data_IF_013872920250
#
_entry.id   IF_013872920250
#
_cell.length_a   1.000
_cell.length_b   1.000
_cell.length_c   1.000
_cell.angle_alpha   90.00
_cell.angle_beta   90.00
_cell.angle_gamma   90.00
#
_symmetry.space_group_name_H-M   'P 1'
#
loop_
_entity.id
_entity.type
_entity.pdbx_description
1 polymer ?
#
# COMPACT_ATOMS: atom_id res chain seq x y z
N UNK A 1 -12.77 22.84 9.36
CA UNK A 1 -11.38 23.09 9.67
C UNK A 1 -11.10 23.79 8.11
N UNK A 2 -10.60 24.61 8.21
CA UNK A 2 -10.35 25.27 7.14
C UNK A 2 -8.54 24.50 6.44
N UNK A 3 -8.60 23.74 5.78
CA UNK A 3 -7.61 23.10 6.01
C UNK A 3 -6.65 23.48 4.91
N UNK A 4 -6.06 25.32 5.29
CA UNK A 4 -5.11 25.57 4.51
C UNK A 4 -4.24 23.98 4.18
N UNK A 5 -3.38 24.56 2.43
CA UNK A 5 -2.74 23.60 2.27
C UNK A 5 -2.04 23.34 2.68
N UNK A 6 -1.48 21.83 3.42
CA UNK A 6 -0.44 21.60 3.94
C UNK A 6 0.48 21.20 3.13
N UNK A 7 1.75 21.67 2.55
CA UNK A 7 2.66 21.46 1.97
C UNK A 7 3.65 20.50 2.73
N UNK A 8 4.24 19.31 2.51
CA UNK A 8 5.06 19.29 3.04
C UNK A 8 6.46 18.66 1.66
N UNK A 9 7.49 18.39 2.59
CA UNK A 9 8.87 17.97 1.53
C UNK A 9 8.62 16.51 0.65
N UNK A 10 8.73 15.96 -0.30
CA UNK A 10 8.71 14.84 -0.67
C UNK A 10 9.46 14.36 0.09
N UNK A 11 8.62 12.83 0.42
CA UNK A 11 9.22 12.11 1.49
C UNK A 11 10.38 10.98 1.39
N UNK A 12 10.08 10.63 0.05
CA UNK A 12 11.53 9.81 -0.34
C UNK A 12 12.87 11.05 -0.07
N UNK A 13 12.93 12.16 -1.08
CA UNK A 13 13.80 13.27 -1.26
C UNK A 13 14.07 13.75 0.33
N UNK A 14 13.71 13.74 0.98
CA UNK A 14 13.58 14.15 2.30
C UNK A 14 14.82 12.60 3.05
N UNK A 15 14.00 11.60 3.27
CA UNK A 15 14.92 10.72 3.41
C UNK A 15 16.03 10.41 2.63
N UNK A 16 16.31 10.37 1.31
CA UNK A 16 17.48 10.48 0.48
C UNK A 16 18.89 11.91 1.18
N UNK A 17 18.40 13.10 1.57
CA UNK A 17 18.86 14.12 1.85
C UNK A 17 19.11 13.63 3.71
N UNK A 18 18.73 13.18 4.51
CA UNK A 18 18.82 12.89 5.78
C UNK A 18 19.57 11.47 6.14
N UNK A 19 19.13 10.21 5.92
CA UNK A 19 20.02 9.11 5.70
C UNK A 19 20.61 8.76 4.35
N UNK A 20 21.26 9.82 2.97
CA UNK A 20 21.37 9.11 2.51
C UNK A 20 22.04 7.30 2.10
N UNK A 21 22.47 7.28 2.86
CA UNK A 21 23.74 5.60 3.03
C UNK A 21 22.51 4.39 3.61
N UNK A 22 21.45 4.92 4.49
CA UNK A 22 20.52 4.09 5.40
C UNK A 22 20.34 3.23 3.90
N UNK A 23 20.00 1.83 4.21
CA UNK A 23 19.21 0.62 3.37
C UNK A 23 17.81 1.47 3.12
N UNK A 24 17.30 1.23 2.18
CA UNK A 24 15.66 1.97 1.80
C UNK A 24 15.05 0.59 1.47
N UNK A 25 15.98 -0.01 0.45
CA UNK A 25 14.32 -1.29 -0.37
C UNK A 25 15.72 -2.50 -0.68
N UNK A 26 15.34 -4.02 -0.41
CA UNK A 26 15.82 -5.06 -1.00
C UNK A 26 15.05 -5.74 -1.65
N UNK A 27 15.56 -6.60 -2.37
CA UNK A 27 14.61 -7.31 -3.52
C UNK A 27 16.07 -8.29 -4.20
N UNK A 28 15.17 -9.15 -3.54
CA UNK A 28 16.66 -10.80 -3.79
C UNK A 28 17.66 -10.18 -3.23
N UNK A 29 18.81 -9.73 -4.46
CA UNK A 29 20.05 -9.69 -3.51
C UNK A 29 20.42 -8.02 -3.71
N UNK A 30 19.50 -7.45 -4.86
CA UNK A 30 19.41 -6.07 -5.02
C UNK A 30 19.14 -5.16 -3.90
N UNK A 31 20.11 -4.47 -3.60
CA UNK A 31 19.73 -3.33 -2.42
C UNK A 31 19.75 -1.90 -2.68
N UNK A 32 18.99 -0.98 -2.46
CA UNK A 32 19.16 -0.11 -2.73
C UNK A 32 19.10 1.42 -0.95
N UNK A 33 20.06 2.14 -1.25
CA UNK A 33 19.76 3.38 -0.42
C UNK A 33 18.92 3.62 0.06
N UNK A 34 18.36 5.17 0.08
CA UNK A 34 17.49 6.18 0.38
C UNK A 34 17.60 6.88 -0.92
N UNK A 35 19.11 7.13 -0.97
CA UNK A 35 19.66 7.85 -1.92
C UNK A 35 19.79 7.61 -3.47
N UNK A 36 20.24 5.82 -3.87
CA UNK A 36 20.16 5.35 -5.07
C UNK A 36 18.25 4.88 -5.09
N UNK A 37 17.60 4.75 -4.47
CA UNK A 37 16.34 4.92 -4.47
C UNK A 37 15.30 6.12 -4.82
N UNK A 38 15.97 7.26 -4.67
CA UNK A 38 15.61 8.46 -5.15
C UNK A 38 16.36 8.93 -6.10
N UNK A 39 17.19 8.41 -6.51
CA UNK A 39 18.07 8.65 -8.24
C UNK A 39 17.44 7.70 -8.90
N UNK A 40 16.77 6.26 -8.89
CA UNK A 40 16.17 5.91 -9.48
C UNK A 40 14.58 6.10 -9.71
N UNK A 41 14.07 6.69 -9.14
CA UNK A 41 12.76 8.04 -9.10
C UNK A 41 12.69 8.57 -9.69
N UNK A 42 13.65 9.19 -10.23
CA UNK A 42 14.16 10.84 -10.77
C UNK A 42 14.50 9.94 -12.07
N UNK A 43 15.25 9.52 -12.17
CA UNK A 43 15.30 8.78 -13.79
C UNK A 43 14.61 8.60 -14.43
N UNK A 44 13.82 7.28 -14.07
CA UNK A 44 12.16 7.16 -14.28
C UNK A 44 11.37 7.68 -14.33
N UNK A 45 11.13 9.18 -13.95
CA UNK A 45 9.89 10.31 -13.25
C UNK A 45 10.83 11.01 -14.72
N UNK A 46 11.48 11.23 -14.87
CA UNK A 46 11.80 12.22 -16.28
C UNK A 46 11.74 11.43 -18.13
N UNK A 47 11.57 9.84 -17.71
CA UNK A 47 11.45 8.90 -18.51
C UNK A 47 9.81 9.33 -19.01
N UNK A 48 8.88 8.90 -17.84
CA UNK A 48 8.21 9.05 -17.58
C UNK A 48 7.04 10.36 -18.47
N UNK A 49 7.88 11.22 -18.36
CA UNK A 49 7.50 12.73 -18.39
C UNK A 49 7.75 12.74 -20.15
N UNK A 50 8.46 11.91 -20.62
CA UNK A 50 8.19 11.66 -22.58
C UNK A 50 7.39 11.45 -22.86
N UNK A 51 6.52 10.14 -21.94
CA UNK A 51 4.82 9.69 -22.39
C UNK A 51 3.97 11.15 -22.10
N UNK A 52 4.12 12.38 -22.06
CA UNK A 52 3.25 13.04 -21.91
C UNK A 52 2.62 13.16 -19.92
N UNK A 53 3.24 12.35 -19.04
CA UNK A 53 2.91 12.05 -17.65
C UNK A 53 3.38 13.70 -17.10
N UNK A 54 2.16 14.42 -17.04
CA UNK A 54 2.53 15.34 -15.53
C UNK A 54 1.52 14.83 -14.09
N UNK A 55 1.87 16.44 -13.68
CA UNK A 55 0.32 16.61 -12.82
C UNK A 55 -0.76 15.99 -13.05
N UNK A 56 -1.61 15.59 -11.95
CA UNK A 56 -2.86 14.81 -12.34
C UNK A 56 -2.89 13.78 -13.36
N UNK A 57 -1.99 13.75 -14.48
CA UNK A 57 -2.19 12.42 -14.88
C UNK A 57 -2.75 10.84 -14.99
N UNK A 58 -3.80 10.75 -15.05
CA UNK A 58 -4.17 9.23 -14.45
C UNK A 58 -3.76 8.29 -15.29
N UNK A 59 -2.40 7.09 -14.58
CA UNK A 59 -1.82 6.54 -14.76
C UNK A 59 -1.82 5.09 -14.26
N UNK A 60 -2.50 4.10 -15.06
CA UNK A 60 -2.40 2.92 -15.11
C UNK A 60 -1.32 1.89 -14.99
N UNK A 61 -1.25 1.02 -14.12
CA UNK A 61 -0.16 0.73 -13.31
C UNK A 61 -0.35 -1.06 -13.42
N UNK A 62 0.02 -2.29 -14.00
CA UNK A 62 -0.09 -3.28 -14.24
C UNK A 62 1.04 -4.18 -14.04
N UNK A 63 1.49 -4.33 -12.70
CA UNK A 63 2.94 -4.62 -12.94
C UNK A 63 2.81 -5.75 -11.59
N UNK A 64 4.04 -6.58 -11.33
CA UNK A 64 4.19 -7.21 -10.34
C UNK A 64 4.85 -6.65 -9.23
N UNK A 65 4.96 -6.97 -8.13
CA UNK A 65 5.59 -6.61 -6.85
C UNK A 65 6.94 -6.26 -7.55
N UNK A 66 7.95 -5.67 -6.71
CA UNK A 66 9.39 -5.13 -7.03
C UNK A 66 9.90 -4.27 -7.40
N UNK A 67 11.10 -3.90 -7.48
CA UNK A 67 12.00 -2.50 -7.90
C UNK A 67 11.31 -1.51 -9.01
N UNK A 68 10.96 -2.57 -10.10
CA UNK A 68 9.68 -1.61 -11.02
C UNK A 68 8.91 -0.74 -10.11
N UNK A 69 7.76 -1.54 -9.61
CA UNK A 69 6.99 -1.17 -9.38
C UNK A 69 6.61 0.17 -8.14
N UNK A 70 7.88 0.25 -7.04
CA UNK A 70 8.06 0.77 -5.89
C UNK A 70 8.90 1.68 -6.73
N UNK A 71 9.88 1.78 -7.91
CA UNK A 71 10.21 3.15 -8.61
C UNK A 71 9.32 3.39 -8.92
N UNK A 72 8.71 2.90 -9.55
CA UNK A 72 7.42 3.77 -10.32
C UNK A 72 6.21 4.46 -9.38
N UNK A 73 5.88 3.97 -8.16
CA UNK A 73 5.25 4.67 -7.04
C UNK A 73 5.94 6.18 -7.11
N UNK A 74 6.97 6.04 -6.82
CA UNK A 74 7.99 7.12 -6.18
C UNK A 74 7.97 7.86 -7.55
N UNK A 75 8.16 7.70 -8.65
CA UNK A 75 8.29 8.70 -10.25
C UNK A 75 7.04 9.49 -10.59
N UNK A 76 6.00 8.76 -10.20
CA UNK A 76 4.74 9.32 -10.18
C UNK A 76 4.39 10.55 -9.38
N UNK A 77 4.81 9.84 -8.09
CA UNK A 77 4.81 10.99 -6.85
C UNK A 77 5.81 12.24 -7.46
N UNK A 78 6.96 12.25 -8.05
CA UNK A 78 7.82 13.55 -8.73
C UNK A 78 7.06 14.07 -9.36
N UNK A 79 6.29 13.43 -10.19
CA UNK A 79 5.60 14.05 -11.41
C UNK A 79 4.10 14.44 -10.76
N UNK A 80 3.70 14.18 -9.71
CA UNK A 80 2.38 14.71 -9.25
C UNK A 80 1.37 14.07 -9.99
N UNK A 81 1.51 12.80 -10.60
CA UNK A 81 0.86 12.14 -11.51
C UNK A 81 -0.27 11.29 -10.46
N UNK A 82 -1.72 10.75 -10.51
CA UNK A 82 -2.45 10.05 -9.91
C UNK A 82 -2.43 8.77 -10.37
N UNK A 83 -1.63 7.82 -9.32
CA UNK A 83 -1.68 6.29 -9.54
C UNK A 83 -2.75 5.83 -9.74
N UNK A 84 -3.41 4.29 -10.94
CA UNK A 84 -4.35 3.56 -10.91
C UNK A 84 -3.60 1.85 -10.79
N UNK A 85 -3.39 1.51 -9.69
CA UNK A 85 -2.87 0.36 -9.40
C UNK A 85 -3.86 -0.93 -9.99
N UNK A 86 -3.44 -2.08 -11.09
CA UNK A 86 -4.43 -2.64 -11.39
C UNK A 86 -4.08 -4.36 -10.55
N UNK A 87 -5.57 -4.78 -10.47
CA UNK A 87 -5.20 -5.72 -10.04
C UNK A 87 -4.60 -6.88 -11.17
N UNK A 88 -3.20 -7.61 -10.73
CA UNK A 88 -2.69 -8.26 -11.97
C UNK A 88 -3.53 -9.57 -12.32
N UNK A 89 -4.87 -10.49 -11.25
CA UNK A 89 -5.46 -11.54 -11.12
C UNK A 89 -7.02 -11.24 -12.08
N UNK A 90 -6.79 -10.03 -12.38
CA UNK A 90 -8.14 -9.66 -13.19
C UNK A 90 -7.75 -10.21 -14.67
N UNK A 91 -8.98 -10.01 -15.56
CA UNK A 91 -8.43 -10.15 -16.86
C UNK A 91 -8.68 -8.95 -17.78
N UNK A 92 -8.16 -9.02 -19.02
CA UNK A 92 -8.24 -7.46 -19.92
C UNK A 92 -9.44 -7.08 -19.88
N UNK A 93 -10.58 -7.57 -19.79
CA UNK A 93 -11.88 -6.44 -20.62
C UNK A 93 -11.92 -5.99 -19.01
N UNK A 94 -11.73 -6.87 -17.89
CA UNK A 94 -11.87 -6.22 -16.20
C UNK A 94 -10.86 -4.80 -16.29
N UNK A 95 -9.61 -4.82 -17.11
CA UNK A 95 -8.58 -3.69 -16.97
C UNK A 95 -9.17 -2.57 -17.72
N UNK A 96 -9.57 -2.78 -19.21
CA UNK A 96 -10.33 -1.89 -20.08
C UNK A 96 -11.44 -1.22 -19.54
N UNK A 97 -12.21 -1.82 -18.54
CA UNK A 97 -13.30 -1.31 -18.09
C UNK A 97 -12.73 -0.10 -16.90
N UNK A 98 -11.78 -0.63 -16.09
CA UNK A 98 -11.37 0.06 -14.91
C UNK A 98 -10.16 1.28 -15.55
N UNK A 99 -9.79 1.51 -16.58
CA UNK A 99 -8.91 2.04 -17.34
C UNK A 99 -9.99 3.24 -18.31
N UNK A 100 -11.24 2.87 -18.21
CA UNK A 100 -12.35 3.90 -19.22
C UNK A 100 -12.78 4.46 -17.66
N UNK A 101 -12.97 3.74 -17.18
CA UNK A 101 -13.82 4.31 -15.68
C UNK A 101 -13.24 5.74 -15.16
N UNK A 102 -12.15 5.37 -15.26
CA UNK A 102 -10.92 6.40 -14.59
C UNK A 102 -10.83 7.25 -15.05
N UNK A 103 -10.83 6.96 -16.28
CA UNK A 103 -10.48 8.40 -17.79
C UNK A 103 -8.58 8.25 -17.83
N UNK A 104 -7.84 7.12 -17.22
CA UNK A 104 -6.71 6.90 -17.63
C UNK A 104 -6.18 7.03 -19.29
N UNK A 105 -5.17 8.03 -19.63
CA UNK A 105 -4.47 7.76 -20.29
C UNK A 105 -3.49 7.43 -21.07
N UNK A 106 -2.77 6.99 -19.37
CA UNK A 106 -1.67 6.18 -20.17
C UNK A 106 -1.27 4.35 -19.32
N UNK A 107 -0.86 3.95 -19.84
CA UNK A 107 -1.05 2.15 -19.40
C UNK A 107 0.64 1.89 -19.05
N UNK A 108 0.95 1.77 -17.92
CA UNK A 108 2.61 1.41 -17.72
C UNK A 108 2.21 -0.46 -17.22
N UNK A 109 3.43 -1.05 -17.50
CA UNK A 109 3.03 -2.74 -17.02
C UNK A 109 5.02 -3.09 -17.39
N UNK A 110 4.46 -4.10 -16.77
CA UNK A 110 5.72 -5.30 -16.64
C UNK A 110 5.96 -6.28 -17.91
N UNK A 111 7.03 -6.81 -18.69
CA UNK A 111 7.21 -7.93 -19.36
C UNK A 111 5.92 -8.57 -19.29
N UNK A 112 5.99 -8.89 -18.30
CA UNK A 112 5.20 -10.51 -17.61
C UNK A 112 3.75 -10.13 -18.16
N UNK A 113 3.13 -8.84 -18.28
CA UNK A 113 1.85 -8.86 -18.93
C UNK A 113 1.48 -8.48 -20.27
N UNK A 114 2.85 -8.77 -21.25
CA UNK A 114 2.51 -8.38 -22.93
C UNK A 114 1.20 -8.77 -23.26
N UNK A 115 1.57 -10.33 -23.10
CA UNK A 115 -0.12 -10.71 -24.10
C UNK A 115 -1.05 -9.74 -23.30
N UNK A 116 -1.70 -9.71 -22.56
CA UNK A 116 -2.55 -8.77 -21.32
C UNK A 116 -2.70 -7.44 -22.06
N UNK A 117 -1.57 -6.60 -22.16
CA UNK A 117 -1.33 -5.06 -22.60
C UNK A 117 -2.01 -5.14 -24.14
N UNK A 118 -1.61 -6.48 -25.25
CA UNK A 118 -1.45 -6.39 -26.42
C UNK A 118 -2.83 -6.90 -26.48
N UNK A 119 -4.04 -7.33 -25.73
CA UNK A 119 -5.70 -6.95 -26.22
C UNK A 119 -5.96 -5.40 -25.71
N UNK A 120 -5.70 -5.19 -24.76
CA UNK A 120 -5.83 -3.83 -23.85
C UNK A 120 -5.32 -2.71 -24.94
N UNK A 121 -4.28 -2.77 -26.13
CA UNK A 121 -4.26 -1.86 -27.19
C UNK A 121 -5.11 -2.07 -27.97
N UNK A 122 -5.08 -3.21 -28.43
CA UNK A 122 -6.62 -3.38 -29.61
C UNK A 122 -7.85 -2.59 -29.05
N UNK A 123 -8.33 -3.26 -27.45
CA UNK A 123 -9.35 -2.11 -27.32
C UNK A 123 -9.62 -0.30 -27.40
N UNK A 124 -7.98 -0.18 -27.13
CA UNK A 124 -7.98 1.33 -26.21
C UNK A 124 -6.59 2.12 -26.96
N UNK A 125 -6.52 1.89 -28.68
CA UNK A 125 -5.14 1.92 -28.88
C UNK A 125 -4.85 3.43 -28.80
N UNK A 126 -5.64 4.71 -28.14
CA UNK A 126 -5.69 6.20 -28.37
C UNK A 126 -4.43 6.16 -26.82
N UNK A 127 -4.17 5.03 -25.71
CA UNK A 127 -3.34 5.09 -24.61
C UNK A 127 -2.43 5.20 -25.43
N UNK A 128 -1.50 5.73 -24.31
CA UNK A 128 0.24 5.59 -24.44
C UNK A 128 0.39 4.87 -23.39
N UNK A 129 1.49 3.93 -24.15
CA UNK A 129 1.96 2.65 -23.37
C UNK A 129 3.23 2.67 -22.80
N UNK A 130 3.84 2.08 -22.04
CA UNK A 130 5.24 2.33 -21.65
C UNK A 130 5.34 0.76 -20.69
N UNK A 131 6.72 0.15 -20.95
CA UNK A 131 6.74 -1.25 -20.44
C UNK A 131 8.13 -0.95 -19.27
N UNK A 132 7.93 -1.05 -18.24
CA UNK A 132 9.05 -0.71 -16.68
C UNK A 132 9.68 -2.05 -16.44
N UNK A 133 11.08 -1.56 -16.63
CA UNK A 133 11.75 -2.72 -16.70
C UNK A 133 13.24 -2.80 -15.18
N UNK A 134 13.78 -3.61 -15.08
CA UNK A 134 14.75 -3.87 -14.02
C UNK A 134 15.70 -4.26 -14.94
N UNK A 135 16.84 -3.30 -15.72
CA UNK A 135 17.77 -4.08 -16.45
C UNK A 135 18.91 -4.82 -15.32
N UNK A 136 19.25 -6.22 -15.61
CA UNK A 136 20.42 -6.44 -15.22
C UNK A 136 21.53 -6.08 -15.08
N UNK A 137 21.97 -5.64 -16.12
CA UNK A 137 23.60 -4.97 -16.48
C UNK A 137 23.89 -3.82 -15.19
N UNK A 138 22.63 -3.08 -15.49
CA UNK A 138 23.07 -1.78 -14.79
C UNK A 138 22.23 -1.95 -13.49
N UNK A 139 21.19 -2.56 -13.15
CA UNK A 139 20.41 -3.02 -11.98
C UNK A 139 19.45 -1.47 -11.84
N UNK A 140 19.30 -0.70 -13.12
CA UNK A 140 18.96 0.57 -13.29
C UNK A 140 16.86 0.06 -13.52
N UNK A 141 15.97 0.71 -12.93
CA UNK A 141 14.75 0.80 -13.11
C UNK A 141 14.72 2.03 -14.79
N UNK A 142 14.27 1.39 -15.64
CA UNK A 142 13.90 2.04 -16.72
C UNK A 142 12.96 1.95 -17.42
N UNK A 143 12.13 2.92 -18.42
CA UNK A 143 11.01 2.78 -19.47
C UNK A 143 11.83 2.50 -20.34
N UNK A 144 10.90 1.65 -20.87
CA UNK A 144 11.76 0.48 -22.20
C UNK A 144 11.68 1.80 -23.59
N UNK A 145 12.94 1.74 -24.28
CA UNK A 145 12.97 2.97 -25.73
C UNK A 145 12.76 3.85 -25.13
N UNK A 146 12.37 4.87 -23.86
CA UNK A 146 11.83 6.15 -23.88
C UNK A 146 13.20 6.68 -23.07
N UNK A 147 13.49 8.04 -23.70
CA UNK A 147 14.69 8.98 -23.27
C UNK A 147 14.46 9.78 -22.01
N UNK A 148 15.26 10.22 -21.38
CA UNK A 148 14.76 11.60 -20.53
C UNK A 148 14.48 12.68 -20.94
N UNK A 149 13.36 13.15 -20.51
CA UNK A 149 13.34 14.84 -20.51
C UNK A 149 13.58 15.65 -19.29
N UNK A 150 13.78 16.39 -20.15
CA UNK A 150 13.79 18.24 -19.46
C UNK A 150 13.22 17.83 -18.34
N UNK A 151 12.60 17.87 -17.10
CA UNK A 151 11.05 18.37 -16.61
C UNK A 151 11.57 18.61 -15.04
N UNK A 152 10.45 19.41 -14.45
CA UNK A 152 10.76 20.24 -13.24
C UNK A 152 9.75 18.81 -12.70
N UNK A 153 10.73 18.86 -11.59
CA UNK A 153 10.14 17.39 -10.42
C UNK A 153 9.78 18.11 -9.48
N UNK A 154 8.48 17.77 -8.56
CA UNK A 154 7.88 18.00 -7.50
C UNK A 154 9.10 17.53 -6.42
N UNK A 155 9.61 18.77 -5.48
CA UNK A 155 10.27 18.41 -4.55
C UNK A 155 9.50 18.67 -3.24
N UNK A 156 7.62 19.01 -3.35
CA UNK A 156 7.08 19.20 -2.52
C UNK A 156 5.71 18.62 -2.94
N UNK A 157 5.11 18.19 -1.52
CA UNK A 157 4.26 17.26 -1.73
C UNK A 157 2.84 17.99 -1.06
N UNK A 158 1.70 18.81 -1.90
CA UNK A 158 0.41 18.69 -1.33
C UNK A 158 -0.20 17.62 -0.68
N UNK A 159 -0.83 17.70 0.50
CA UNK A 159 -1.22 16.36 1.39
C UNK A 159 -2.80 16.54 0.79
N UNK A 160 -3.53 17.52 -0.08
CA UNK A 160 -4.62 17.26 -0.47
C UNK A 160 -4.89 16.56 -1.63
N UNK A 161 -3.27 16.67 -2.23
CA UNK A 161 -3.47 16.05 -3.83
C UNK A 161 -3.62 14.60 -3.98
N UNK A 162 -4.76 14.21 -4.63
CA UNK A 162 -4.70 12.86 -5.18
C UNK A 162 -3.44 12.03 -5.51
N UNK A 163 -2.79 11.11 -4.71
CA UNK A 163 -2.17 10.17 -5.02
C UNK A 163 -2.24 8.57 -6.10
N UNK A 164 -3.50 8.09 -5.23
CA UNK A 164 -3.84 6.96 -6.34
C UNK A 164 -5.47 6.60 -6.31
N UNK A 165 -6.04 6.36 -7.57
CA UNK A 165 -7.44 5.77 -7.32
C UNK A 165 -7.33 4.27 -7.43
N UNK A 166 -7.96 3.54 -6.36
CA UNK A 166 -7.84 1.88 -5.96
C UNK A 166 -8.84 1.60 -5.79
N UNK A 167 -9.32 0.51 -7.15
CA UNK A 167 -10.52 -0.68 -7.01
C UNK A 167 -10.53 -1.27 -6.31
N UNK A 168 -12.19 -0.96 -5.25
CA UNK A 168 -12.65 -1.98 -4.60
C UNK A 168 -13.30 -2.71 -5.03
N UNK A 169 -13.71 -4.40 -5.02
CA UNK A 169 -14.78 -5.46 -5.32
C UNK A 169 -16.19 -4.50 -4.36
N UNK A 170 -16.81 -3.79 -4.97
CA UNK A 170 -17.87 -3.66 -4.31
C UNK A 170 -18.81 -4.63 -4.32
N UNK A 171 -19.59 -4.53 -2.80
CA UNK A 171 -20.28 -6.10 -2.75
C UNK A 171 -21.96 -5.97 -3.49
N UNK A 172 -22.06 -4.95 -4.36
CA UNK A 172 -23.36 -4.77 -5.10
C UNK A 172 -23.13 -3.97 -6.31
N UNK A 173 -21.82 -4.22 -7.01
CA UNK A 173 -22.32 -4.31 -8.53
C UNK A 173 -20.31 -3.92 -8.90
N UNK A 174 -20.35 -3.11 -9.89
CA UNK A 174 -19.39 -2.64 -10.32
C UNK A 174 -18.15 -1.83 -9.27
N UNK A 175 -17.38 -2.20 -9.59
CA UNK A 175 -15.99 -1.53 -8.27
C UNK A 175 -16.09 -0.54 -8.37
N UNK A 176 -15.42 0.16 -7.23
CA UNK A 176 -15.34 1.36 -6.73
C UNK A 176 -14.32 2.12 -6.99
N UNK A 177 -13.77 3.25 -7.59
CA UNK A 177 -12.31 3.50 -7.57
C UNK A 177 -12.10 4.78 -6.24
N UNK A 178 -11.97 3.91 -4.99
CA UNK A 178 -11.07 4.95 -3.89
C UNK A 178 -10.87 5.95 -4.02
N UNK A 179 -10.53 7.30 -3.88
CA UNK A 179 -9.87 8.20 -4.07
C UNK A 179 -8.82 8.01 -2.55
N UNK A 180 -7.73 8.19 -2.39
CA UNK A 180 -6.39 8.18 -2.12
C UNK A 180 -5.23 9.19 -2.25
N UNK A 181 -5.67 10.12 -0.76
CA UNK A 181 -4.61 11.38 -0.93
C UNK A 181 -3.58 10.99 -0.14
N UNK A 182 -2.27 11.74 -0.40
CA UNK A 182 -1.34 12.17 0.33
C UNK A 182 -1.69 12.04 2.26
N UNK A 183 -2.98 13.02 2.20
CA UNK A 183 -3.31 13.37 4.07
C UNK A 183 -3.61 11.90 4.35
N UNK A 184 -4.38 11.08 3.51
CA UNK A 184 -4.28 9.45 3.98
C UNK A 184 -3.24 9.05 4.32
N UNK A 185 -2.61 8.77 3.55
CA UNK A 185 -1.07 7.94 3.60
C UNK A 185 -0.48 8.46 4.32
N UNK A 186 -0.34 10.19 5.38
CA UNK A 186 0.17 11.16 5.67
C UNK A 186 0.00 10.10 7.40
N UNK A 187 -1.69 10.41 7.58
CA UNK A 187 -2.19 10.47 8.96
C UNK A 187 -2.16 8.53 9.10
N UNK A 188 -2.36 7.81 8.09
CA UNK A 188 -2.27 6.54 8.28
C UNK A 188 -1.10 5.88 8.55
N UNK A 189 0.35 6.16 8.23
CA UNK A 189 1.56 6.06 8.60
C UNK A 189 1.82 6.76 9.89
N UNK A 190 1.67 7.76 10.65
CA UNK A 190 1.74 8.19 11.87
C UNK A 190 1.07 7.77 12.50
N UNK A 191 -0.13 6.99 12.70
CA UNK A 191 -1.37 6.28 13.45
C UNK A 191 -0.75 4.95 13.31
N UNK A 192 -0.17 4.54 12.41
CA UNK A 192 0.74 3.20 12.38
C UNK A 192 2.01 2.89 13.08
N UNK A 193 2.61 3.75 13.47
CA UNK A 193 4.01 4.30 14.07
C UNK A 193 3.48 4.47 15.46
N UNK A 194 2.18 5.11 15.95
CA UNK A 194 2.02 5.76 17.44
C UNK A 194 1.49 4.57 18.22
N UNK A 195 1.03 3.60 17.19
CA UNK A 195 0.30 2.47 17.94
C UNK A 195 1.11 1.12 17.94
N UNK A 196 1.66 0.96 16.70
CA UNK A 196 3.19 0.13 16.87
C UNK A 196 4.25 -0.30 17.13
N UNK A 197 5.01 1.17 17.69
CA UNK A 197 6.27 1.64 17.86
C UNK A 197 6.75 2.77 16.84
N UNK A 198 7.41 2.97 16.59
CA UNK A 198 8.79 3.53 15.40
C UNK A 198 10.06 3.01 16.25
N UNK A 199 11.04 2.09 15.50
CA UNK A 199 12.34 2.57 15.73
C UNK A 199 13.17 2.65 14.20
N UNK A 200 14.06 3.05 14.49
CA UNK A 200 15.08 3.60 12.86
C UNK A 200 15.56 2.16 12.65
N UNK A 201 15.65 1.32 12.42
CA UNK A 201 16.05 -0.10 12.37
C UNK A 201 15.22 -1.03 11.96
N UNK A 202 13.94 -0.49 11.87
CA UNK A 202 12.63 -1.04 11.40
C UNK A 202 13.06 -1.78 9.55
N UNK A 203 12.37 -2.90 9.79
CA UNK A 203 12.34 -3.60 8.45
C UNK A 203 10.91 -4.08 8.37
N UNK A 204 10.36 -3.55 7.29
CA UNK A 204 9.09 -4.25 6.69
C UNK A 204 9.10 -5.03 5.59
N UNK A 205 8.76 -6.25 6.09
CA UNK A 205 8.67 -7.25 5.02
C UNK A 205 7.36 -6.88 4.02
N UNK A 206 7.42 -6.67 2.96
CA UNK A 206 6.17 -6.18 1.62
C UNK A 206 5.84 -7.66 0.85
N UNK A 207 5.01 -8.36 1.29
CA UNK A 207 4.95 -9.94 0.66
C UNK A 207 3.27 -9.74 0.29
N UNK A 208 2.34 -8.89 0.63
CA UNK A 208 0.95 -8.61 0.20
C UNK A 208 1.03 -7.86 -1.29
N UNK A 209 -0.25 -8.09 -1.96
CA UNK A 209 0.20 -7.72 -3.17
C UNK A 209 -0.30 -5.71 -3.00
N UNK A 210 1.14 -5.52 -3.79
CA UNK A 210 1.47 -3.70 -3.97
C UNK A 210 0.26 -2.79 -4.61
N UNK A 211 -0.92 -3.46 -5.65
CA UNK A 211 -1.68 -2.88 -6.15
C UNK A 211 -2.94 -2.77 -4.90
N UNK A 212 -2.70 -3.35 -3.73
CA UNK A 212 -3.93 -3.42 -2.71
C UNK A 212 -3.33 -2.23 -1.63
N UNK A 213 -4.17 -1.13 -1.19
CA UNK A 213 -3.72 -0.54 0.05
C UNK A 213 -3.23 -0.82 1.26
N UNK A 214 -2.64 -1.99 1.68
CA UNK A 214 -2.40 -2.73 2.65
C UNK A 214 -0.91 -3.20 2.06
N UNK A 215 -0.66 -3.51 0.78
CA UNK A 215 0.78 -3.24 0.13
C UNK A 215 1.68 -1.48 -0.21
N UNK A 216 0.53 -0.81 -0.70
CA UNK A 216 1.08 0.53 -0.81
C UNK A 216 1.28 0.87 0.43
N UNK A 217 0.08 1.30 1.23
CA UNK A 217 0.59 2.03 2.71
C UNK A 217 2.89 1.75 3.08
N UNK A 218 2.85 0.00 3.03
CA UNK A 218 4.17 0.17 3.41
C UNK A 218 4.92 0.85 2.48
N UNK A 219 5.37 0.86 1.60
CA UNK A 219 5.84 1.28 0.63
C UNK A 219 5.94 3.22 1.44
N UNK A 220 4.63 3.69 1.40
CA UNK A 220 4.70 5.27 1.73
C UNK A 220 4.99 5.38 3.28
N UNK A 221 4.93 4.56 4.40
CA UNK A 221 5.34 3.95 5.50
C UNK A 221 6.67 3.93 5.72
N UNK A 222 7.62 3.23 4.70
CA UNK A 222 8.86 3.28 4.99
C UNK A 222 10.24 4.75 4.53
N UNK A 223 8.91 5.12 3.82
CA UNK A 223 9.62 6.89 3.30
C UNK A 223 9.04 8.12 4.03
N UNK A 224 7.89 7.99 4.84
CA UNK A 224 7.27 8.69 5.72
C UNK A 224 8.08 8.80 7.27
N UNK A 225 8.49 7.04 7.55
CA UNK A 225 9.23 6.85 8.76
C UNK A 225 10.34 6.82 8.95
N UNK A 226 11.22 6.72 7.79
CA UNK A 226 12.62 6.40 7.51
C UNK A 226 12.77 5.05 7.35
N UNK A 227 12.43 4.23 7.32
CA UNK A 227 12.65 2.76 7.67
C UNK A 227 12.78 2.11 6.43
N UNK A 228 13.58 1.15 6.25
CA UNK A 228 13.64 -0.18 5.47
C UNK A 228 12.53 -0.84 5.00
N UNK A 229 12.15 -1.65 4.19
CA UNK A 229 11.52 -2.55 3.26
C UNK A 229 12.28 -3.67 2.86
N UNK A 230 11.97 -4.66 2.38
CA UNK A 230 11.95 -5.93 1.70
C UNK A 230 10.75 -6.14 0.98
N UNK A 231 10.98 -6.30 -0.49
CA UNK A 231 9.82 -6.21 -0.86
C UNK A 231 9.82 -8.05 -2.07
N UNK A 232 9.13 -8.40 -1.62
CA UNK A 232 8.73 -10.24 -2.50
C UNK A 232 7.87 -10.10 -3.36
N UNK A 233 8.20 -10.22 -4.69
CA UNK A 233 7.42 -10.33 -5.73
C UNK A 233 5.51 -11.21 -5.54
N UNK A 234 5.87 -12.14 -4.88
CA UNK A 234 4.55 -12.90 -4.45
C UNK A 234 5.17 -13.42 -2.98
N UNK A 235 3.81 -13.65 -2.84
CA UNK A 235 3.78 -14.19 -1.15
C UNK A 235 4.22 -16.07 -1.07
N UNK A 236 5.54 -16.73 -0.56
CA UNK A 236 5.76 -17.94 -0.72
C UNK A 236 6.06 -18.14 1.00
N UNK A 237 5.69 -18.97 1.99
CA UNK A 237 6.27 -19.16 3.20
C UNK A 237 7.92 -19.50 3.68
N UNK A 238 8.09 -20.37 2.70
CA UNK A 238 9.15 -20.51 3.01
C UNK A 238 10.24 -19.35 2.50
N UNK A 239 10.03 -18.37 1.30
CA UNK A 239 10.69 -17.05 1.13
C UNK A 239 10.85 -15.90 2.02
N UNK A 240 9.52 -16.21 2.70
CA UNK A 240 9.42 -15.00 4.11
C UNK A 240 9.44 -15.66 5.20
N UNK A 241 9.41 -16.84 5.49
CA UNK A 241 10.38 -17.03 6.81
C UNK A 241 11.86 -16.81 6.96
N UNK A 242 12.14 -17.61 5.67
CA UNK A 242 13.71 -17.21 5.69
C UNK A 242 14.24 -15.84 5.66
N UNK A 243 13.38 -14.68 4.44
CA UNK A 243 13.96 -13.57 4.61
C UNK A 243 13.53 -12.94 5.92
N UNK A 244 12.60 -13.67 7.52
CA UNK A 244 12.31 -12.88 8.35
C UNK A 244 13.50 -13.28 9.47
N UNK A 245 14.36 -14.45 9.48
CA UNK A 245 15.61 -15.19 9.54
C UNK A 245 16.70 -14.47 9.31
N UNK A 246 16.96 -14.19 7.83
CA UNK A 246 18.42 -13.59 7.89
C UNK A 246 18.81 -12.28 7.32
N UNK A 247 17.13 -11.68 6.94
CA UNK A 247 17.13 -9.98 6.88
C UNK A 247 16.85 -8.92 7.71
N UNK A 248 16.80 -9.91 9.03
CA UNK A 248 16.57 -8.36 10.08
C UNK A 248 15.54 -8.12 10.03
N UNK A 249 14.17 -8.62 9.52
CA UNK A 249 12.76 -8.05 9.42
C UNK A 249 12.22 -8.26 10.96
N UNK A 250 11.51 -6.84 11.14
CA UNK A 250 11.25 -6.46 12.63
C UNK A 250 9.71 -6.55 12.36
N UNK A 251 9.03 -6.34 10.91
CA UNK A 251 7.46 -5.95 10.74
C UNK A 251 7.21 -6.62 9.50
N UNK A 252 5.74 -7.38 9.46
CA UNK A 252 5.24 -8.10 8.39
C UNK A 252 4.06 -7.66 8.40
N UNK A 253 3.48 -8.07 7.54
CA UNK A 253 1.87 -7.59 6.71
C UNK A 253 1.28 -8.82 6.46
N UNK A 254 0.64 -9.30 7.31
CA UNK A 254 -0.42 -10.61 6.31
C UNK A 254 -1.45 -10.97 6.34
N UNK A 255 -2.41 -11.91 6.19
CA UNK A 255 -3.54 -11.87 6.04
C UNK A 255 -3.49 -13.45 6.81
N UNK A 256 -4.49 -14.17 7.74
CA UNK A 256 -4.95 -15.05 8.38
C UNK A 256 -4.39 -16.41 7.87
N UNK A 257 -4.67 -16.64 6.44
CA UNK A 257 -4.23 -17.72 5.78
C UNK A 257 -3.09 -17.86 5.11
N UNK A 258 -2.13 -16.43 5.26
CA UNK A 258 -0.68 -16.45 4.70
C UNK A 258 -0.05 -16.75 6.17
N UNK A 259 -0.47 -16.10 7.19
CA UNK A 259 0.03 -16.52 8.70
C UNK A 259 0.26 -18.42 9.17
N UNK A 260 -1.09 -18.83 8.72
CA UNK A 260 -0.89 -20.12 8.74
C UNK A 260 -0.16 -21.04 8.35
N UNK A 261 0.38 -20.55 6.85
CA UNK A 261 1.66 -21.36 5.75
C UNK A 261 2.62 -21.31 6.09
N UNK A 262 2.62 -19.74 6.86
CA UNK A 262 4.23 -19.74 7.26
C UNK A 262 4.72 -20.58 8.40
N UNK A 263 3.33 -20.43 9.68
CA UNK A 263 3.69 -21.12 10.61
C UNK A 263 4.27 -22.91 10.20
N UNK A 264 3.16 -23.63 9.53
CA UNK A 264 3.05 -24.71 8.33
C UNK A 264 4.81 -25.10 8.43
N UNK A 265 4.96 -24.30 7.50
CA UNK A 265 6.54 -24.41 6.69
C UNK A 265 8.10 -24.08 8.05
N UNK A 266 7.33 -23.25 8.64
CA UNK A 266 8.01 -23.13 10.39
C UNK A 266 8.69 -24.37 10.97
N UNK A 267 7.36 -25.29 11.00
CA UNK A 267 7.08 -26.50 11.35
C UNK A 267 7.89 -27.68 10.53
N UNK A 268 7.67 -27.52 9.60
CA UNK A 268 8.64 -28.94 8.37
C UNK A 268 9.51 -28.38 8.69
N UNK A 269 10.56 -27.15 9.00
CA UNK A 269 12.03 -26.54 8.89
C UNK A 269 12.19 -27.15 9.88
N UNK A 270 11.52 -26.92 11.07
CA UNK A 270 11.81 -27.10 12.25
C UNK A 270 13.03 -25.80 13.28
N UNK A 271 11.93 -24.79 12.60
CA UNK A 271 12.50 -23.46 12.91
C UNK A 271 11.60 -22.64 13.57
N UNK A 272 12.19 -21.48 14.27
CA UNK A 272 11.51 -20.56 14.99
C UNK A 272 12.09 -18.97 14.38
N UNK A 273 11.36 -17.89 14.51
CA UNK A 273 11.81 -16.49 14.70
C UNK A 273 12.70 -15.87 15.49
N UNK A 274 13.42 -14.87 14.81
CA UNK A 274 14.14 -14.25 15.79
C UNK A 274 13.47 -14.12 16.74
N UNK A 275 13.84 -13.09 17.91
CA UNK A 275 13.29 -11.96 18.68
C UNK A 275 13.11 -10.54 17.91
N UNK A 276 13.65 -10.73 16.92
CA UNK A 276 13.80 -9.31 15.98
C UNK A 276 12.38 -9.22 15.41
N UNK A 277 11.72 -10.33 15.33
CA UNK A 277 10.19 -9.83 14.58
C UNK A 277 9.58 -9.47 15.54
N UNK A 278 8.96 -7.99 15.95
CA UNK A 278 8.53 -7.66 16.83
C UNK A 278 7.31 -7.27 16.45
N UNK A 279 6.54 -7.69 15.32
CA UNK A 279 5.26 -7.61 14.41
C UNK A 279 5.12 -8.47 13.55
N UNK A 280 3.61 -8.81 13.70
CA UNK A 280 3.07 -9.72 12.51
C UNK A 280 1.74 -9.18 12.49
N UNK A 281 1.62 -7.67 11.88
CA UNK A 281 -0.13 -7.33 11.79
C UNK A 281 -0.25 -7.97 10.89
N UNK A 282 -1.52 -8.48 11.56
CA UNK A 282 -2.58 -9.66 10.63
C UNK A 282 -3.66 -8.89 10.44
N UNK A 283 -3.83 -8.63 9.57
CA UNK A 283 -5.31 -7.79 8.46
C UNK A 283 -6.12 -8.39 7.62
N UNK A 284 -6.82 -8.07 7.35
CA UNK A 284 -7.86 -8.09 6.27
C UNK A 284 -8.88 -9.49 6.34
N UNK A 285 -9.70 -9.51 7.56
CA UNK A 285 -10.74 -10.78 8.27
C UNK A 285 -10.53 -10.99 9.63
N UNK A 286 -11.04 -11.64 10.15
CA UNK A 286 -10.91 -12.31 11.20
C UNK A 286 -10.04 -13.51 11.60
N UNK A 287 -9.30 -12.97 12.54
CA UNK A 287 -8.02 -14.28 13.02
C UNK A 287 -8.90 -15.71 13.84
N UNK A 288 -8.65 -16.84 13.08
CA UNK A 288 -8.92 -18.07 13.97
C UNK A 288 -8.68 -18.03 15.18
N UNK A 289 -9.07 -18.75 15.91
CA UNK A 289 -8.40 -18.62 17.62
C UNK A 289 -7.30 -19.66 17.67
N UNK A 290 -8.01 -20.72 16.88
CA UNK A 290 -6.26 -21.72 16.80
C UNK A 290 -5.03 -21.22 16.57
N UNK A 291 -5.45 -20.19 15.29
CA UNK A 291 -4.37 -19.33 14.99
C UNK A 291 -3.31 -18.52 15.70
N UNK A 292 -4.38 -17.92 16.73
CA UNK A 292 -4.01 -16.77 17.58
C UNK A 292 -3.29 -17.65 19.14
N UNK A 293 -3.75 -18.63 19.39
CA UNK A 293 -3.35 -19.52 20.01
C UNK A 293 -1.99 -20.64 20.00
N UNK A 294 -1.79 -20.89 19.07
CA UNK A 294 -0.53 -21.51 18.08
C UNK A 294 0.35 -20.24 18.26
N UNK A 295 0.29 -18.73 17.55
CA UNK A 295 0.66 -17.74 17.77
C UNK A 295 1.17 -17.30 19.10
N UNK A 296 0.65 -17.55 19.79
CA UNK A 296 0.96 -17.60 21.40
C UNK A 296 2.27 -18.50 22.00
N UNK A 297 1.44 -19.60 21.88
CA UNK A 297 2.65 -20.73 22.23
C UNK A 297 3.84 -20.59 21.99
N UNK A 298 4.48 -20.02 20.47
CA UNK A 298 5.31 -19.06 19.66
C UNK A 298 5.93 -18.13 20.43
N UNK A 299 5.47 -17.21 21.18
CA UNK A 299 5.60 -15.99 21.64
C UNK A 299 5.89 -14.99 19.99
N UNK A 300 5.38 -15.55 18.92
CA UNK A 300 4.67 -14.97 17.87
C UNK A 300 4.11 -13.61 18.37
N UNK A 301 4.59 -12.21 18.10
CA UNK A 301 4.02 -11.10 18.23
C UNK A 301 2.74 -10.77 17.57
N UNK A 302 1.47 -10.89 17.45
CA UNK A 302 0.30 -11.18 16.53
C UNK A 302 0.00 -9.71 17.22
N UNK A 303 -0.18 -8.93 15.97
CA UNK A 303 -1.05 -7.56 15.62
C UNK A 303 -2.40 -7.73 15.02
N UNK A 304 -3.49 -7.60 15.53
CA UNK A 304 -4.79 -7.65 14.51
C UNK A 304 -5.50 -6.39 14.53
N UNK A 305 -5.47 -6.51 13.22
CA UNK A 305 -6.15 -4.66 13.18
C UNK A 305 -7.00 -5.03 11.43
N UNK A 306 -8.07 -3.79 11.58
CA UNK A 306 -9.06 -4.08 10.72
C UNK A 306 -9.05 -2.50 10.23
N UNK A 307 -9.26 -2.42 8.96
CA UNK A 307 -9.70 -1.13 8.13
C UNK A 307 -10.01 -1.68 6.74
N UNK A 308 -10.17 -0.89 6.15
CA UNK A 308 -10.83 -0.87 4.57
C UNK A 308 -9.26 0.00 3.55
N UNK A 309 -9.66 0.00 2.65
CA UNK A 309 -9.31 0.77 1.31
C UNK A 309 -9.91 2.19 1.37
N UNK A 310 -10.98 2.65 1.79
CA UNK A 310 -11.38 3.89 2.31
C UNK A 310 -10.97 4.47 3.71
N UNK A 311 -9.99 3.62 4.43
CA UNK A 311 -9.44 3.94 5.83
C UNK A 311 -8.15 4.10 5.52
N UNK A 312 -7.45 4.04 4.29
CA UNK A 312 -6.18 3.51 3.73
C UNK A 312 -5.61 2.55 4.77
N UNK A 313 -5.66 1.32 4.80
CA UNK A 313 -5.42 0.54 5.10
C UNK A 313 -5.89 -0.16 6.63
N UNK A 314 -5.26 0.91 7.58
CA UNK A 314 -5.15 0.30 9.19
C UNK A 314 -6.10 1.27 9.88
N UNK A 315 -7.00 1.15 10.47
CA UNK A 315 -8.13 1.92 11.26
C UNK A 315 -8.39 1.78 12.33
N UNK A 316 -7.78 0.44 12.77
CA UNK A 316 -8.54 -0.12 14.21
C UNK A 316 -7.47 -1.50 14.45
N UNK A 317 -6.81 -1.52 16.00
CA UNK A 317 -6.35 -2.46 16.13
C UNK A 317 -5.98 -3.07 17.31
N UNK A 318 -5.37 -4.53 17.61
CA UNK A 318 -5.90 -5.25 18.71
C UNK A 318 -4.37 -5.31 19.43
N UNK A 319 -4.09 -4.79 20.69
CA UNK A 319 -2.56 -5.31 20.85
C UNK A 319 -2.36 -6.54 20.94
N UNK A 320 -1.00 -7.54 21.38
CA UNK A 320 -1.04 -9.31 21.46
C UNK A 320 -1.52 -9.30 22.67
N UNK A 321 -1.50 -8.58 24.08
CA UNK A 321 -1.86 -8.99 25.24
C UNK A 321 -3.59 -9.31 25.28
N UNK A 322 -4.10 -8.68 24.30
CA UNK A 322 -5.65 -9.00 24.32
C UNK A 322 -6.04 -9.77 23.22
N UNK A 323 -5.34 -10.13 22.19
CA UNK A 323 -5.31 -11.23 21.27
C UNK A 323 -6.12 -12.21 21.53
N UNK A 324 -5.89 -13.05 22.50
CA UNK A 324 -6.88 -14.13 23.51
C UNK A 324 -7.75 -13.87 24.06
N UNK A 325 -7.60 -12.86 24.90
CA UNK A 325 -8.55 -12.33 26.00
C UNK A 325 -9.78 -11.50 25.50
N UNK A 326 -9.53 -10.98 23.74
CA UNK A 326 -10.91 -10.34 23.37
C UNK A 326 -10.89 -11.09 21.97
N UNK A 327 -11.34 -12.08 21.63
CA UNK A 327 -11.38 -12.54 20.59
C UNK A 327 -12.80 -12.08 20.08
N UNK A 328 -12.09 -12.38 18.64
CA UNK A 328 -13.67 -11.32 17.82
C UNK A 328 -13.49 -9.94 17.63
N UNK A 329 -12.97 -9.34 18.53
CA UNK A 329 -12.64 -7.60 18.79
C UNK A 329 -11.29 -7.03 17.76
N UNK A 330 -11.65 -6.37 17.22
CA UNK A 330 -10.22 -5.89 16.23
C UNK A 330 -9.67 -4.56 17.25
N UNK A 331 -10.23 -4.54 18.33
CA UNK A 331 -9.12 -3.79 19.28
C UNK A 331 -9.68 -2.07 19.49
N UNK A 332 -9.08 -1.54 19.30
CA UNK A 332 -9.29 0.55 19.48
C UNK A 332 -8.89 1.23 18.09
N UNK A 333 -9.36 2.22 18.33
CA UNK A 333 -9.50 3.11 16.73
C UNK A 333 -7.63 3.65 17.27
N UNK A 334 -7.47 3.55 15.93
CA UNK A 334 -6.03 4.15 15.89
C UNK A 334 -6.53 5.75 16.17
N UNK A 335 -4.98 6.65 16.56
CA UNK A 335 -5.12 7.92 17.17
C UNK A 335 -6.10 8.96 16.70
N UNK A 336 -5.50 8.80 15.35
CA UNK A 336 -6.23 10.27 14.38
C UNK A 336 -7.74 9.46 13.71
N UNK A 337 -8.08 8.01 14.40
CA UNK A 337 -9.74 7.44 13.80
C UNK A 337 -10.71 7.63 15.16
N UNK A 338 -11.61 8.54 14.85
CA UNK A 338 -12.92 8.15 15.45
C UNK A 338 -14.32 7.14 14.77
N UNK A 339 -14.26 6.47 15.99
CA UNK A 339 -15.02 5.30 15.77
C UNK A 339 -16.45 5.03 16.42
N UNK A 340 -17.79 5.58 15.65
CA UNK A 340 -19.34 4.78 16.67
C UNK A 340 -19.50 3.71 15.77
N UNK A 341 -20.49 2.59 16.37
CA UNK A 341 -21.09 1.56 16.18
C UNK A 341 -22.56 2.34 16.35
N UNK A 342 -23.37 2.36 15.59
CA UNK A 342 -24.67 3.19 14.83
C UNK A 342 -25.74 1.94 15.05
N UNK A 343 -26.73 1.60 15.74
CA UNK A 343 -27.88 0.86 15.36
C UNK A 343 -28.91 2.08 15.22
N UNK A 344 -29.50 1.58 13.66
CA UNK A 344 -30.28 3.12 12.79
C UNK A 344 -29.43 4.65 13.16
N UNK A 345 -30.26 5.37 14.04
CA UNK A 345 -29.97 6.90 14.28
C UNK A 345 -29.21 6.75 15.29
N UNK A 346 -28.90 5.72 16.26
CA UNK A 346 -28.40 6.23 17.38
C UNK A 346 -27.03 5.93 17.47
N UNK A 347 -26.12 6.34 18.71
CA UNK A 347 -25.26 5.24 19.03
C UNK A 347 -25.17 4.20 19.90
N UNK A 348 -25.38 2.92 19.22
CA UNK A 348 -25.21 1.36 19.85
C UNK A 348 -24.99 1.60 21.62
N UNK A 349 -25.73 0.94 22.00
CA UNK A 349 -25.02 0.70 23.97
C UNK A 349 -24.26 -0.72 23.57
N UNK A 350 -23.56 -0.34 24.76
CA UNK A 350 -22.39 -1.24 24.89
C UNK A 350 -22.98 -3.20 25.08
N UNK A 351 -22.29 -3.69 23.98
CA UNK A 351 -22.79 -5.19 23.39
C UNK A 351 -23.67 -5.02 22.54
N UNK A 352 -24.19 -4.17 22.00
CA UNK A 352 -25.26 -4.21 21.01
C UNK A 352 -24.65 -4.56 19.47
N UNK A 353 -25.41 -4.97 18.80
CA UNK A 353 -25.09 -4.97 17.19
C UNK A 353 -24.89 -3.51 16.40
N UNK A 354 -24.48 -3.25 15.61
CA UNK A 354 -24.45 -2.28 14.73
C UNK A 354 -23.34 -2.15 13.70
N UNK A 355 -23.43 -0.84 12.92
CA UNK A 355 -23.20 -0.56 11.84
C UNK A 355 -21.61 0.11 12.65
N UNK A 356 -20.50 0.15 12.19
CA UNK A 356 -19.23 0.52 12.25
C UNK A 356 -19.12 1.70 11.03
N UNK A 357 -19.00 3.14 12.11
CA UNK A 357 -18.48 4.27 11.58
C UNK A 357 -17.64 4.54 11.95
N UNK A 358 -16.56 5.30 10.85
CA UNK A 358 -14.93 5.44 11.02
C UNK A 358 -15.41 7.16 10.11
N UNK A 359 -14.55 8.09 11.29
CA UNK A 359 -14.15 9.67 10.64
C UNK A 359 -12.94 10.03 11.03
N UNK A 360 -11.98 10.46 10.02
CA UNK A 360 -10.32 11.30 10.39
C UNK A 360 -9.67 10.88 9.12
N UNK A 361 -8.37 11.94 9.51
CA UNK A 361 -7.72 12.05 8.20
C UNK A 361 -7.13 11.08 7.59
N UNK A 362 -7.28 9.67 7.64
CA UNK A 362 -7.09 8.99 6.58
C UNK A 362 -8.59 8.20 6.15
N UNK A 363 -9.45 8.55 6.13
CA UNK A 363 -10.80 8.42 5.50
C UNK A 363 -10.70 8.87 4.17
N UNK A 364 -11.24 8.49 3.43
CA UNK A 364 -11.53 9.18 1.90
C UNK A 364 -12.87 9.84 1.82
N UNK A 365 -12.46 10.74 1.27
CA UNK A 365 -13.71 11.65 0.72
C UNK A 365 -14.46 11.03 -0.06
N UNK A 366 -14.50 10.00 -0.62
CA UNK A 366 -15.39 9.23 -1.48
C UNK A 366 -14.78 8.73 -2.72
N UNK A 367 -15.74 7.84 -3.55
CA UNK A 367 -15.49 7.92 -4.80
C UNK A 367 -15.08 8.25 -6.44
N UNK A 368 -14.25 7.89 -6.56
CA UNK A 368 -13.71 8.54 -7.78
C UNK A 368 -15.09 8.25 -9.18
N UNK A 369 -15.94 9.78 -9.44
CA UNK A 369 -16.82 9.72 -10.86
C UNK A 369 -18.01 9.18 -9.55
N UNK A 370 -18.12 8.88 -8.36
CA UNK A 370 -19.19 8.26 -7.98
C UNK A 370 -20.18 9.65 -6.72
N UNK A 371 -20.47 10.66 -6.97
CA UNK A 371 -21.12 11.24 -6.07
C UNK A 371 -22.38 10.23 -5.50
N UNK A 372 -23.30 9.90 -5.98
CA UNK A 372 -24.47 8.84 -5.32
C UNK A 372 -23.88 8.15 -4.43
N UNK A 373 -22.90 6.99 -5.05
CA UNK A 373 -22.08 6.20 -3.73
C UNK A 373 -21.18 6.49 -2.86
N UNK A 374 -20.90 7.67 -2.86
CA UNK A 374 -20.06 9.16 -1.73
C UNK A 374 -21.11 9.46 -1.09
N UNK A 375 -22.51 9.59 -1.44
CA UNK A 375 -23.21 10.18 -0.54
C UNK A 375 -23.86 9.26 0.00
N UNK A 376 -24.35 8.00 -0.27
CA UNK A 376 -24.50 6.70 0.22
C UNK A 376 -23.69 5.87 1.55
N UNK A 377 -22.41 6.34 1.37
CA UNK A 377 -22.05 5.48 2.43
C UNK A 377 -21.25 6.74 3.17
N UNK A 378 -20.46 7.74 3.04
CA UNK A 378 -20.01 8.60 3.48
C UNK A 378 -20.78 10.22 4.17
N UNK A 379 -21.35 10.24 5.42
CA UNK A 379 -22.57 11.53 5.98
C UNK A 379 -21.50 12.03 6.85
N UNK A 380 -21.80 13.32 6.46
CA UNK A 380 -20.96 14.25 7.70
C UNK A 380 -19.42 14.09 8.10
N UNK A 381 -18.51 13.28 7.03
CA UNK A 381 -17.47 13.05 7.18
C UNK A 381 -17.05 11.31 7.70
N UNK A 382 -18.28 11.07 8.31
CA UNK A 382 -18.29 9.30 8.62
C UNK A 382 -18.53 8.52 7.59
N UNK A 383 -17.78 7.33 7.31
CA UNK A 383 -17.94 6.28 6.65
C UNK A 383 -18.49 4.99 7.26
N UNK A 384 -19.33 5.10 6.43
CA UNK A 384 -20.15 3.77 7.32
C UNK A 384 -20.08 2.34 6.48
#
# INVERSE_FOLDING_TARGET
VNTADTILPNWLMRCAENTPDQLAIQHGEIRWSFAELDAQATHLARQLASLGIHEQTRVAVLAHNGLPYVTCVHALTRLGAIMVPLNIRLTAEEHIWQIQDVNATVLLSDAQHNTRVEAIKQALPQLHYGTINLEQTTQNVTLQNQPETDVILRHLINLNDTQAIMYTSGTTGNPKGVIITYTMQWWSAIGSALNLGHHRDDCWLACMPLFHVGGLSILMRSVINGISIIVQEKFDPQAVNKAIRENRVTIISVVAIMLQRMLSALDDAGEQYPETLRCVLLGGGPAPRPLLENCAARSIPVVQTYGLTESCAQAVTLSPADALRKLGSAGRPLAQVQLRIMNENTIAAAAEAGTIYLKGPSITAGYDHRPEATAQTIHDGWLA
#
